data_IF_944807738108
#
_entry.id   IF_944807738108
#
_cell.length_a   1.000
_cell.length_b   1.000
_cell.length_c   1.000
_cell.angle_alpha   90.00
_cell.angle_beta   90.00
_cell.angle_gamma   90.00
#
_symmetry.space_group_name_H-M   'P 1'
#
loop_
_entity.id
_entity.type
_entity.pdbx_description
1 polymer ?
#
# COMPACT_ATOMS: atom_id res chain seq x y z
N UNK A 1 26.20 21.02 2.81
CA UNK A 1 25.09 20.87 3.34
C UNK A 1 24.27 19.52 4.11
N UNK A 2 24.72 19.15 5.17
CA UNK A 2 23.94 17.77 5.80
C UNK A 2 22.41 18.08 5.34
N UNK A 3 21.92 17.51 4.49
CA UNK A 3 20.02 17.65 4.44
C UNK A 3 19.84 16.32 5.44
N UNK A 4 18.75 17.00 6.41
CA UNK A 4 18.60 15.97 7.84
C UNK A 4 18.11 14.30 7.11
N UNK A 5 18.11 13.55 7.53
CA UNK A 5 18.20 12.27 7.43
C UNK A 5 16.48 11.81 7.71
N UNK A 6 15.62 12.74 8.45
CA UNK A 6 14.15 12.86 8.44
C UNK A 6 12.90 13.40 7.52
N UNK A 7 13.62 14.58 7.03
CA UNK A 7 13.18 15.22 5.67
C UNK A 7 13.39 14.59 4.49
N UNK A 8 14.55 14.00 4.22
CA UNK A 8 14.54 12.94 3.27
C UNK A 8 13.80 11.89 3.29
N UNK A 9 13.43 11.50 4.37
CA UNK A 9 12.61 10.24 4.50
C UNK A 9 10.86 10.66 4.59
N UNK A 10 10.76 11.28 4.81
CA UNK A 10 9.34 12.35 4.30
C UNK A 10 9.31 12.14 3.31
N UNK A 11 9.91 12.87 2.12
CA UNK A 11 9.54 13.02 0.95
C UNK A 11 9.56 11.92 0.71
N UNK A 12 10.75 11.01 0.90
CA UNK A 12 10.70 9.47 -0.19
C UNK A 12 9.00 8.72 0.55
N UNK A 13 8.25 9.06 1.56
CA UNK A 13 7.22 8.26 2.21
C UNK A 13 6.14 8.95 1.40
N UNK A 14 6.21 10.25 0.51
CA UNK A 14 5.72 11.15 -0.01
C UNK A 14 5.14 10.21 -1.49
N UNK A 15 6.40 9.90 -2.07
CA UNK A 15 6.42 9.43 -3.47
C UNK A 15 6.58 7.57 -3.23
N UNK A 16 6.31 7.24 -2.07
CA UNK A 16 5.44 5.88 -1.87
C UNK A 16 7.35 4.93 -1.56
N UNK A 17 7.78 5.52 -1.87
CA UNK A 17 9.38 4.60 -1.49
C UNK A 17 10.06 4.31 -0.04
N UNK A 18 9.65 3.44 0.55
CA UNK A 18 9.99 2.77 1.79
C UNK A 18 11.11 2.10 2.13
N UNK A 19 11.99 2.70 3.09
CA UNK A 19 13.42 2.18 3.43
C UNK A 19 13.06 1.10 3.78
N UNK A 20 13.77 0.42 3.56
CA UNK A 20 14.13 -1.52 3.42
C UNK A 20 15.14 -1.22 4.85
N UNK A 21 14.67 -1.86 5.82
CA UNK A 21 15.61 -1.92 7.07
C UNK A 21 16.16 -3.49 7.12
N UNK A 22 17.45 -3.97 7.82
CA UNK A 22 17.87 -5.10 7.72
C UNK A 22 16.87 -6.28 8.10
N UNK A 23 16.23 -6.09 8.49
CA UNK A 23 15.00 -6.93 9.12
C UNK A 23 14.29 -7.70 8.25
N UNK A 24 13.74 -6.79 7.61
CA UNK A 24 12.94 -7.09 6.50
C UNK A 24 13.98 -7.52 5.06
N UNK A 25 14.64 -7.05 4.94
CA UNK A 25 16.06 -7.98 3.97
C UNK A 25 16.01 -9.16 4.36
N UNK A 26 16.37 -9.85 5.88
CA UNK A 26 16.95 -10.93 6.02
C UNK A 26 15.81 -11.92 5.76
N UNK A 27 14.63 -11.12 6.07
CA UNK A 27 13.58 -11.87 6.29
C UNK A 27 12.87 -12.33 4.51
N UNK A 28 13.40 -11.15 3.40
CA UNK A 28 13.07 -11.64 2.08
C UNK A 28 13.90 -12.36 1.73
N UNK A 29 15.26 -12.39 2.34
CA UNK A 29 16.61 -13.85 1.95
C UNK A 29 15.98 -14.81 2.01
N UNK A 30 15.09 -14.93 3.17
CA UNK A 30 15.01 -16.24 3.81
C UNK A 30 13.66 -17.34 2.69
N UNK A 31 13.07 -16.32 1.89
CA UNK A 31 12.02 -16.90 1.13
C UNK A 31 13.09 -17.09 -0.33
N UNK A 32 14.03 -16.80 -0.50
CA UNK A 32 15.11 -17.06 -1.39
C UNK A 32 15.48 -19.09 -1.32
N UNK A 33 15.58 -19.26 0.27
CA UNK A 33 15.67 -20.52 0.47
C UNK A 33 16.90 -21.70 -0.14
N UNK A 34 17.50 -21.11 -1.00
CA UNK A 34 19.08 -21.56 -1.47
C UNK A 34 20.23 -20.52 -1.91
N UNK A 35 21.27 -20.78 -1.82
CA UNK A 35 22.28 -20.17 -2.36
C UNK A 35 21.77 -20.06 -3.64
N UNK A 36 22.49 -18.93 -4.00
CA UNK A 36 23.01 -18.36 -5.64
C UNK A 36 23.87 -17.66 -6.20
N UNK A 37 23.89 -17.38 -7.17
CA UNK A 37 25.52 -17.05 -7.55
C UNK A 37 25.64 -15.68 -8.16
N UNK A 38 24.35 -14.84 -8.18
CA UNK A 38 23.69 -13.60 -8.44
C UNK A 38 22.73 -13.20 -7.84
N UNK A 39 22.63 -11.86 -7.82
CA UNK A 39 21.63 -11.65 -7.53
C UNK A 39 21.43 -10.16 -7.85
N UNK A 40 20.03 -9.55 -8.58
CA UNK A 40 19.51 -8.73 -9.27
C UNK A 40 18.23 -7.74 -8.43
N UNK A 41 18.85 -6.71 -7.86
CA UNK A 41 17.33 -5.60 -7.25
C UNK A 41 17.16 -4.47 -8.60
N UNK A 42 15.94 -4.31 -9.57
CA UNK A 42 15.69 -3.47 -9.90
C UNK A 42 15.60 -1.85 -9.87
N UNK A 43 15.48 -1.73 -8.20
CA UNK A 43 14.68 -0.62 -7.86
C UNK A 43 15.74 -0.63 -6.42
N UNK A 44 17.34 -0.83 -6.47
CA UNK A 44 17.87 -1.02 -5.54
C UNK A 44 18.35 -0.27 -4.34
N UNK A 45 17.45 1.38 -4.65
CA UNK A 45 17.83 1.98 -3.36
C UNK A 45 19.36 1.79 -3.44
N UNK A 46 19.79 2.51 -1.94
CA UNK A 46 20.67 2.23 -1.42
C UNK A 46 21.75 1.15 -0.97
N UNK A 47 21.14 0.39 -1.61
CA UNK A 47 21.39 -1.45 -1.97
C UNK A 47 21.28 -2.08 -0.52
N UNK A 48 20.04 -1.71 0.40
CA UNK A 48 19.71 -2.90 1.76
C UNK A 48 19.25 -4.28 1.25
N UNK A 49 18.86 -4.56 0.51
CA UNK A 49 18.21 -6.01 -0.16
C UNK A 49 19.43 -6.54 -0.47
N UNK A 50 20.45 -6.16 -1.12
CA UNK A 50 21.31 -6.66 -2.02
C UNK A 50 22.92 -7.05 -0.95
N UNK A 51 22.92 -6.25 0.28
CA UNK A 51 23.64 -6.28 1.47
C UNK A 51 23.64 -7.47 2.39
N UNK A 52 22.33 -8.10 2.36
CA UNK A 52 22.29 -9.23 3.12
C UNK A 52 22.71 -10.82 2.29
N UNK A 53 23.07 -10.38 1.40
CA UNK A 53 24.00 -11.63 0.32
C UNK A 53 25.38 -11.68 0.93
N UNK A 54 25.84 -12.52 0.78
CA UNK A 54 27.49 -12.12 1.09
C UNK A 54 28.71 -11.80 -0.17
N UNK A 55 30.07 -11.52 0.41
CA UNK A 55 30.66 -10.59 -0.70
C UNK A 55 31.28 -11.84 -1.63
N UNK A 56 30.72 -12.99 -1.62
CA UNK A 56 31.39 -13.47 -3.05
C UNK A 56 29.94 -13.63 -3.98
N UNK A 57 28.43 -13.30 -3.62
CA UNK A 57 27.67 -12.97 -4.68
C UNK A 57 27.91 -12.53 -5.36
N UNK A 58 27.76 -12.08 -6.74
CA UNK A 58 27.34 -10.98 -7.77
C UNK A 58 26.12 -10.47 -7.43
N UNK A 59 26.11 -8.84 -7.73
CA UNK A 59 25.28 -8.28 -6.99
C UNK A 59 24.60 -7.16 -8.06
N UNK A 60 23.91 -6.85 -8.89
CA UNK A 60 23.36 -6.17 -9.77
C UNK A 60 21.73 -5.42 -9.32
N UNK A 61 21.65 -4.04 -9.74
CA UNK A 61 21.64 -2.91 -9.03
C UNK A 61 21.04 -2.15 -10.24
N UNK A 62 19.60 -1.52 -10.64
CA UNK A 62 19.07 -0.22 -11.40
C UNK A 62 18.59 0.67 -10.18
N UNK A 63 18.83 1.64 -9.82
CA UNK A 63 18.01 2.76 -8.70
C UNK A 63 18.28 4.03 -9.88
N UNK A 64 16.71 5.00 -9.69
CA UNK A 64 16.79 6.35 -11.06
C UNK A 64 17.77 7.57 -9.94
N UNK A 65 17.89 7.42 -8.63
CA UNK A 65 17.79 8.72 -7.71
C UNK A 65 19.89 8.12 -7.78
N UNK A 66 20.71 9.05 -8.33
CA UNK A 66 21.89 8.45 -8.24
C UNK A 66 22.49 8.63 -6.57
N UNK A 67 22.45 9.23 -6.48
CA UNK A 67 22.91 9.57 -4.65
C UNK A 67 22.53 8.29 -3.68
N UNK A 68 21.61 7.90 -3.62
CA UNK A 68 21.27 6.52 -3.48
C UNK A 68 21.81 5.12 -4.01
N UNK A 69 22.06 5.27 -5.57
CA UNK A 69 23.07 4.44 -5.60
C UNK A 69 24.31 4.77 -5.36
N UNK A 70 25.13 5.44 -5.29
CA UNK A 70 26.46 6.10 -4.92
C UNK A 70 26.41 5.31 -3.50
N UNK A 71 25.77 5.37 -2.10
CA UNK A 71 25.41 4.62 -1.41
C UNK A 71 25.45 2.89 -1.64
N UNK A 72 24.62 2.24 -2.68
CA UNK A 72 25.13 1.53 -2.73
C UNK A 72 26.42 0.67 -3.01
N UNK A 73 26.93 1.41 -3.90
CA UNK A 73 28.24 1.36 -4.48
C UNK A 73 29.21 1.73 -3.62
N UNK A 74 29.40 2.23 -2.47
CA UNK A 74 29.98 2.35 -0.94
C UNK A 74 30.52 1.24 -0.49
N UNK A 75 28.54 0.85 -0.05
CA UNK A 75 28.82 -0.80 0.88
C UNK A 75 28.94 -1.76 0.36
N UNK A 76 28.35 -2.17 -0.87
CA UNK A 76 28.39 -3.27 -1.58
C UNK A 76 29.58 -3.82 -1.96
N UNK A 77 30.03 -5.10 -2.05
CA UNK A 77 31.01 -5.85 -2.92
C UNK A 77 30.27 -6.56 -3.61
N UNK A 78 30.99 -6.71 -4.76
CA UNK A 78 30.94 -7.49 -6.13
C UNK A 78 30.02 -7.26 -6.98
N UNK A 79 29.64 -5.77 -6.79
CA UNK A 79 28.17 -4.73 -7.49
C UNK A 79 28.41 -3.74 -8.44
N UNK A 80 27.48 -4.30 -9.56
CA UNK A 80 27.66 -3.32 -10.52
C UNK A 80 26.12 -2.99 -10.51
N UNK A 81 25.97 -1.63 -10.55
CA UNK A 81 24.83 -0.61 -10.47
C UNK A 81 24.55 0.34 -11.71
N UNK A 82 23.21 0.38 -12.08
CA UNK A 82 23.01 1.52 -13.27
C UNK A 82 22.07 2.37 -12.66
N UNK A 83 22.36 3.48 -13.08
CA UNK A 83 21.61 4.66 -12.99
C UNK A 83 20.89 5.01 -13.73
N UNK A 84 18.81 4.52 -13.58
CA UNK A 84 17.82 5.16 -14.46
C UNK A 84 16.70 4.57 -13.84
N UNK A 85 15.55 5.08 -14.34
CA UNK A 85 14.70 4.70 -14.45
C UNK A 85 13.93 3.14 -15.10
N UNK A 86 14.32 2.27 -13.95
CA UNK A 86 13.72 0.41 -14.47
C UNK A 86 12.74 0.35 -15.62
N UNK A 87 11.40 1.33 -15.56
CA UNK A 87 10.40 0.68 -16.37
C UNK A 87 10.43 1.81 -17.75
N UNK A 88 11.47 2.67 -17.80
CA UNK A 88 12.00 3.68 -19.15
C UNK A 88 12.94 3.33 -19.97
N UNK A 89 14.22 2.71 -18.75
CA UNK A 89 15.62 2.43 -19.48
C UNK A 89 16.06 1.05 -18.53
N UNK A 90 15.71 -0.02 -18.83
CA UNK A 90 15.70 -1.26 -17.94
C UNK A 90 17.72 -1.13 -18.50
N UNK A 91 18.10 -1.34 -17.41
CA UNK A 91 19.51 -1.92 -17.55
C UNK A 91 19.86 -3.44 -17.87
N UNK A 92 20.76 -4.01 -17.81
CA UNK A 92 21.17 -5.56 -17.84
C UNK A 92 20.03 -6.52 -19.18
N UNK A 93 19.77 -5.21 -20.27
CA UNK A 93 19.10 -5.93 -21.40
C UNK A 93 19.71 -7.41 -21.71
N UNK A 94 18.96 -8.35 -22.38
CA UNK A 94 19.28 -9.65 -22.56
C UNK A 94 19.57 -10.39 -21.47
N UNK A 95 20.11 -10.35 -20.00
CA UNK A 95 20.44 -10.99 -18.83
C UNK A 95 19.09 -11.99 -18.06
N UNK A 96 19.52 -12.75 -17.62
CA UNK A 96 18.22 -13.46 -16.43
C UNK A 96 19.28 -13.82 -15.46
N UNK A 97 18.80 -13.53 -14.14
CA UNK A 97 19.36 -13.80 -12.68
C UNK A 97 18.31 -14.75 -12.62
N UNK A 98 19.33 -15.70 -11.50
CA UNK A 98 18.99 -16.42 -10.30
C UNK A 98 18.44 -16.35 -9.48
N UNK A 99 18.76 -14.76 -8.68
CA UNK A 99 18.00 -14.18 -7.91
C UNK A 99 17.51 -13.07 -7.97
N UNK A 100 16.28 -12.52 -7.65
CA UNK A 100 15.65 -11.49 -8.22
C UNK A 100 15.31 -11.13 -6.53
N UNK A 101 15.62 -9.64 -5.80
CA UNK A 101 15.06 -9.61 -4.69
C UNK A 101 14.68 -7.73 -4.84
N UNK A 102 13.57 -7.41 -4.82
CA UNK A 102 13.24 -5.85 -5.05
C UNK A 102 11.94 -5.37 -3.85
N UNK A 103 12.11 -4.49 -3.58
CA UNK A 103 11.29 -3.39 -3.00
C UNK A 103 10.84 -2.03 -4.07
N UNK A 104 9.81 -2.63 -4.79
CA UNK A 104 9.47 -1.01 -5.50
C UNK A 104 9.08 -0.26 -5.75
N UNK A 105 8.86 1.05 -5.83
CA UNK A 105 7.79 2.35 -5.57
C UNK A 105 6.28 1.76 -5.35
N UNK A 106 5.70 1.79 -4.42
CA UNK A 106 4.42 1.31 -4.03
C UNK A 106 3.19 1.99 -4.99
N UNK A 107 2.30 1.59 -5.56
CA UNK A 107 1.78 2.53 -6.65
C UNK A 107 1.89 3.48 -7.00
N UNK A 108 2.91 3.58 -7.84
CA UNK A 108 4.13 4.87 -8.52
C UNK A 108 3.06 4.32 -9.59
N UNK A 109 3.18 6.10 -10.47
CA UNK A 109 2.76 6.27 -11.31
C UNK A 109 3.54 5.72 -12.73
N UNK A 110 3.44 5.78 -13.89
CA UNK A 110 4.24 5.16 -15.14
C UNK A 110 3.74 5.40 -16.24
N UNK A 111 4.47 5.16 -17.41
CA UNK A 111 3.62 5.79 -18.78
C UNK A 111 4.73 4.29 -19.76
N UNK A 112 3.76 3.84 -20.65
CA UNK A 112 4.76 2.97 -21.53
C UNK A 112 4.61 3.84 -22.41
N UNK A 113 6.30 4.18 -23.18
CA UNK A 113 6.57 4.55 -24.48
C UNK A 113 6.80 3.88 -25.46
N UNK A 114 6.65 2.68 -25.65
CA UNK A 114 6.47 1.74 -26.67
C UNK A 114 6.43 0.72 -26.73
N UNK A 115 6.09 -0.44 -27.51
CA UNK A 115 5.80 -1.72 -27.76
C UNK A 115 6.77 -2.31 -26.95
N UNK A 116 6.93 -3.18 -25.74
CA UNK A 116 8.52 -3.54 -25.00
C UNK A 116 7.92 -4.93 -24.87
N UNK A 117 8.93 -6.00 -25.10
CA UNK A 117 8.66 -7.22 -24.54
C UNK A 117 8.86 -7.73 -23.32
N UNK A 118 8.62 -6.69 -22.16
CA UNK A 118 8.57 -7.63 -21.11
C UNK A 118 6.69 -7.67 -20.51
N UNK A 119 6.25 -6.57 -21.69
CA UNK A 119 4.70 -6.63 -21.39
C UNK A 119 4.09 -7.53 -22.07
N UNK A 120 4.41 -8.25 -23.04
CA UNK A 120 3.34 -8.74 -24.30
C UNK A 120 3.26 -10.02 -23.75
N UNK A 121 3.77 -10.83 -23.10
CA UNK A 121 3.36 -11.99 -22.84
C UNK A 121 1.78 -11.99 -21.46
N UNK A 122 1.75 -11.13 -21.21
CA UNK A 122 1.13 -10.68 -20.20
C UNK A 122 -0.76 -9.88 -21.14
N UNK A 123 -1.94 -10.54 -20.61
CA UNK A 123 -2.92 -9.90 -21.23
C UNK A 123 -3.75 -8.45 -21.46
N UNK A 124 -3.08 -7.52 -20.54
CA UNK A 124 -3.26 -6.20 -20.03
C UNK A 124 -1.80 -5.44 -19.85
N UNK A 125 -1.67 -4.42 -19.73
CA UNK A 125 -0.23 -3.63 -19.13
C UNK A 125 -1.21 -2.92 -17.90
N UNK A 126 -0.08 -3.22 -17.06
CA UNK A 126 -0.89 -1.75 -15.48
C UNK A 126 -1.36 -0.95 -15.77
N UNK A 127 -2.05 -0.49 -14.82
CA UNK A 127 -2.91 1.20 -14.83
C UNK A 127 -1.83 2.01 -14.61
N UNK A 128 -1.89 3.42 -15.71
CA UNK A 128 -0.73 4.12 -15.73
C UNK A 128 -0.56 4.62 -14.17
N UNK A 129 -1.45 4.83 -13.64
CA UNK A 129 -2.10 5.39 -11.91
C UNK A 129 -0.72 4.15 -11.06
N UNK A 130 -0.87 3.12 -11.51
CA UNK A 130 0.05 1.54 -10.67
C UNK A 130 1.04 0.89 -11.33
N UNK A 131 2.17 1.06 -11.06
CA UNK A 131 3.05 0.56 -11.82
C UNK A 131 3.39 -0.70 -10.99
N UNK A 132 2.70 -1.07 -9.96
CA UNK A 132 2.71 -2.56 -9.45
C UNK A 132 2.94 -3.60 -10.30
N UNK A 133 2.22 -4.32 -10.79
CA UNK A 133 2.19 -5.00 -12.14
C UNK A 133 3.63 -5.02 -12.81
N UNK A 134 3.57 -3.67 -13.17
CA UNK A 134 4.90 -3.64 -14.34
C UNK A 134 5.87 -3.84 -13.92
N UNK A 135 6.47 -3.44 -12.35
CA UNK A 135 7.42 -3.96 -11.54
C UNK A 135 7.62 -5.27 -11.68
N UNK A 136 6.53 -6.30 -11.20
CA UNK A 136 6.40 -7.56 -11.17
C UNK A 136 6.57 -8.81 -13.21
N UNK A 137 6.36 -7.87 -13.72
CA UNK A 137 6.47 -8.26 -15.01
C UNK A 137 7.71 -8.02 -15.56
N UNK A 138 8.33 -6.62 -15.04
CA UNK A 138 9.78 -6.84 -15.48
C UNK A 138 10.61 -7.84 -14.84
N UNK A 139 10.20 -7.96 -13.56
CA UNK A 139 11.35 -9.20 -12.45
C UNK A 139 10.88 -10.61 -13.59
N UNK A 140 9.59 -10.63 -13.94
CA UNK A 140 9.29 -12.14 -14.53
C UNK A 140 10.36 -12.28 -15.81
N UNK A 141 10.51 -11.13 -16.60
CA UNK A 141 10.49 -11.13 -17.84
C UNK A 141 12.26 -11.41 -17.49
N UNK A 142 13.07 -11.25 -16.49
CA UNK A 142 14.42 -10.91 -15.76
C UNK A 142 14.65 -12.00 -15.22
N UNK A 143 13.63 -12.73 -14.84
CA UNK A 143 13.46 -14.16 -13.90
C UNK A 143 14.09 -15.42 -14.81
N UNK A 144 15.18 -16.46 -14.16
CA UNK A 144 15.81 -17.19 -15.24
C UNK A 144 14.83 -18.21 -14.85
N UNK A 145 14.78 -19.38 -16.02
CA UNK A 145 13.79 -20.31 -15.62
C UNK A 145 13.63 -20.86 -14.51
N UNK A 146 14.73 -21.36 -13.80
CA UNK A 146 15.07 -21.86 -12.22
C UNK A 146 15.06 -21.15 -11.17
N UNK A 147 15.17 -20.03 -11.77
CA UNK A 147 15.18 -19.22 -10.58
C UNK A 147 14.60 -18.36 -9.79
N UNK A 148 14.31 -17.78 -8.73
CA UNK A 148 13.41 -17.58 -7.72
C UNK A 148 13.31 -15.82 -7.50
N UNK A 149 12.39 -15.50 -7.53
CA UNK A 149 12.49 -13.99 -7.11
C UNK A 149 11.53 -13.75 -5.85
N UNK A 150 11.66 -12.92 -4.99
CA UNK A 150 11.28 -11.88 -3.52
C UNK A 150 10.84 -10.74 -4.02
N UNK A 151 9.42 -10.37 -4.28
CA UNK A 151 9.19 -8.91 -4.32
C UNK A 151 8.11 -8.69 -3.35
N UNK A 152 8.77 -7.49 -2.79
CA UNK A 152 7.91 -6.49 -1.47
C UNK A 152 6.74 -5.67 -2.44
N UNK A 153 5.53 -5.45 -2.00
CA UNK A 153 4.21 -5.24 -2.54
C UNK A 153 3.37 -4.56 -1.72
N UNK A 154 2.51 -3.58 -2.40
CA UNK A 154 1.00 -3.04 -1.43
C UNK A 154 0.47 -3.97 -1.54
N UNK A 155 -0.12 -4.33 -0.57
CA UNK A 155 -1.73 -5.72 -0.62
C UNK A 155 -2.82 -5.48 -1.77
N UNK A 156 -2.73 -4.34 -1.94
CA UNK A 156 -3.78 -4.25 -3.60
C UNK A 156 -3.43 -4.81 -4.56
N UNK A 157 -2.48 -5.13 -5.30
CA UNK A 157 -1.80 -6.21 -5.98
C UNK A 157 -2.99 -7.72 -5.89
N UNK A 158 -3.05 -8.12 -4.67
CA UNK A 158 -4.04 -9.50 -4.42
C UNK A 158 -5.53 -9.09 -5.46
N UNK A 159 -6.47 -7.83 -5.03
CA UNK A 159 -7.55 -8.08 -5.16
C UNK A 159 -8.03 -7.12 -5.98
N UNK A 160 -7.27 -5.95 -6.85
CA UNK A 160 -7.74 -4.84 -7.57
C UNK A 160 -7.78 -5.60 -8.79
N UNK A 161 -9.03 -4.90 -9.64
CA UNK A 161 -9.63 -5.82 -10.49
C UNK A 161 -9.19 -4.85 -12.16
N UNK A 162 -10.15 -5.16 -13.15
CA UNK A 162 -9.73 -4.94 -14.48
C UNK A 162 -8.34 -5.09 -14.92
N UNK A 163 -7.45 -3.96 -15.04
CA UNK A 163 -6.19 -4.67 -15.82
C UNK A 163 -5.01 -5.69 -15.12
N UNK A 164 -5.12 -5.29 -13.92
CA UNK A 164 -4.81 -6.01 -12.63
C UNK A 164 -4.91 -7.61 -12.27
N UNK A 165 -6.63 -7.40 -12.54
CA UNK A 165 -7.34 -8.61 -12.42
C UNK A 165 -6.81 -9.46 -13.29
N UNK A 166 -6.84 -9.32 -14.61
CA UNK A 166 -6.39 -9.75 -15.94
C UNK A 166 -4.71 -10.32 -15.72
N UNK A 167 -3.93 -9.51 -14.98
CA UNK A 167 -2.48 -9.33 -15.38
C UNK A 167 -2.57 -10.96 -14.44
N UNK A 168 -3.00 -10.60 -13.19
CA UNK A 168 -3.00 -11.66 -11.63
C UNK A 168 -3.43 -13.15 -12.40
N UNK A 169 -4.59 -12.70 -12.74
CA UNK A 169 -5.21 -14.30 -13.39
C UNK A 169 -3.85 -14.65 -14.42
N UNK A 170 -3.42 -14.24 -15.25
CA UNK A 170 -2.31 -14.76 -16.16
C UNK A 170 -1.72 -15.21 -15.65
N UNK A 171 -0.79 -14.42 -14.41
CA UNK A 171 0.20 -15.01 -13.67
C UNK A 171 -0.03 -16.32 -12.86
N UNK A 172 -1.26 -16.35 -12.02
CA UNK A 172 -1.24 -17.82 -12.13
C UNK A 172 -1.49 -18.85 -12.22
N UNK A 173 -2.50 -18.59 -13.84
CA UNK A 173 -2.25 -19.64 -14.57
C UNK A 173 -1.33 -19.73 -15.44
N UNK A 174 0.09 -19.21 -15.36
CA UNK A 174 1.13 -19.56 -16.03
C UNK A 174 1.93 -20.04 -14.57
N UNK A 175 0.76 -20.41 -13.13
CA UNK A 175 1.77 -21.03 -12.25
C UNK A 175 3.34 -20.12 -11.94
N UNK A 176 3.55 -18.73 -12.06
CA UNK A 176 4.77 -18.42 -11.52
C UNK A 176 4.42 -17.88 -10.24
N UNK A 177 3.41 -17.67 -8.84
CA UNK A 177 3.67 -17.32 -7.54
C UNK A 177 3.48 -18.59 -6.86
N UNK A 178 4.34 -18.40 -6.40
CA UNK A 178 4.68 -19.71 -5.35
C UNK A 178 4.31 -19.62 -3.58
N UNK A 179 4.47 -18.39 -3.48
CA UNK A 179 3.91 -18.10 -2.45
C UNK A 179 3.30 -16.56 -2.20
N UNK A 180 2.67 -16.10 -1.08
CA UNK A 180 1.88 -15.10 -0.82
C UNK A 180 2.51 -14.67 0.54
N UNK A 181 3.25 -13.79 1.21
CA UNK A 181 3.44 -13.90 2.51
C UNK A 181 2.85 -12.32 2.67
N UNK A 182 1.99 -12.42 3.73
CA UNK A 182 1.39 -11.13 4.25
C UNK A 182 2.47 -10.63 5.29
N UNK A 183 2.29 -9.37 5.68
CA UNK A 183 3.12 -9.05 6.50
C UNK A 183 2.49 -7.47 7.12
N UNK A 184 2.27 -7.76 8.59
CA UNK A 184 1.07 -6.67 9.27
C UNK A 184 2.17 -5.08 9.32
N UNK A 185 0.69 -4.50 9.09
CA UNK A 185 1.67 -3.28 9.30
C UNK A 185 2.51 -2.83 10.97
N UNK A 186 2.90 -1.66 10.84
CA UNK A 186 4.06 -1.91 12.19
C UNK A 186 5.33 -2.66 12.44
N UNK A 187 5.30 -4.02 11.90
CA UNK A 187 6.23 -4.85 11.50
C UNK A 187 7.59 -4.69 11.36
N UNK A 188 7.64 -2.98 10.88
CA UNK A 188 8.91 -2.55 10.50
C UNK A 188 9.25 -1.19 10.72
N UNK A 189 10.28 -0.44 11.29
CA UNK A 189 10.57 0.57 11.67
C UNK A 189 9.70 1.58 11.17
N UNK A 190 9.84 1.73 9.82
CA UNK A 190 9.19 2.77 8.64
C UNK A 190 8.20 2.64 7.81
N UNK A 191 7.30 1.97 8.17
CA UNK A 191 5.39 1.80 7.50
C UNK A 191 4.73 1.01 8.80
N UNK A 192 3.84 2.21 8.77
CA UNK A 192 2.70 1.46 9.65
C UNK A 192 1.32 0.70 8.16
N UNK A 193 1.76 0.30 7.65
CA UNK A 193 1.04 0.23 6.15
C UNK A 193 1.53 -1.51 6.17
N UNK A 194 -0.03 -2.46 6.23
CA UNK A 194 0.57 -4.04 5.88
C UNK A 194 0.82 -4.11 4.50
N UNK A 195 1.85 -4.82 4.12
CA UNK A 195 2.64 -5.01 3.06
C UNK A 195 2.81 -6.89 2.50
N UNK A 196 3.02 -6.83 1.42
CA UNK A 196 2.74 -8.33 0.83
C UNK A 196 4.19 -8.87 0.31
N UNK A 197 4.60 -9.88 0.45
CA UNK A 197 5.31 -10.46 -0.06
C UNK A 197 5.26 -11.88 -1.00
N UNK A 198 5.61 -11.52 -2.75
CA UNK A 198 5.53 -12.50 -3.77
C UNK A 198 6.69 -13.26 -3.78
N UNK A 199 6.66 -14.58 -3.68
CA UNK A 199 7.90 -15.46 -3.64
C UNK A 199 7.34 -15.88 -5.68
N UNK A 200 8.29 -15.45 -6.32
CA UNK A 200 7.78 -15.79 -8.06
C UNK A 200 8.85 -17.27 -8.34
N UNK A 201 8.43 -17.89 -9.00
CA UNK A 201 9.38 -18.96 -9.75
C UNK A 201 8.53 -19.51 -11.03
N UNK A 202 9.02 -19.97 -12.27
CA UNK A 202 9.21 -20.82 -13.61
C UNK A 202 8.77 -22.35 -13.28
N UNK A 203 9.97 -22.64 -12.94
CA UNK A 203 9.87 -23.99 -12.78
C UNK A 203 8.78 -25.50 -12.00
N UNK A 204 7.97 -24.17 -11.06
CA UNK A 204 6.96 -24.69 -11.09
C UNK A 204 5.81 -26.43 -11.13
N UNK A 205 5.73 -25.85 -12.96
CA UNK A 205 4.92 -26.93 -13.35
C UNK A 205 5.96 -28.17 -12.88
N UNK A 206 7.15 -28.09 -13.53
CA UNK A 206 8.71 -28.84 -13.78
C UNK A 206 8.67 -29.84 -12.12
N UNK A 207 8.11 -28.69 -11.21
CA UNK A 207 8.52 -29.32 -9.57
C UNK A 207 7.29 -30.26 -9.16
N UNK A 208 6.05 -30.32 -10.23
CA UNK A 208 4.85 -30.76 -9.59
C UNK A 208 3.67 -29.73 -9.05
N UNK A 209 4.31 -28.54 -8.83
CA UNK A 209 3.80 -28.07 -7.49
C UNK A 209 3.06 -26.86 -8.42
N UNK A 210 1.44 -26.60 -7.81
CA UNK A 210 0.55 -26.19 -8.94
C UNK A 210 -0.43 -24.98 -8.10
N UNK A 211 -0.01 -25.77 -6.44
CA UNK A 211 -0.66 -24.83 -5.10
C UNK A 211 0.38 -23.24 -4.36
N UNK A 212 -0.66 -22.75 -4.51
CA UNK A 212 -0.04 -21.63 -3.89
C UNK A 212 0.10 -21.47 -2.51
N UNK A 213 1.71 -21.25 -1.42
CA UNK A 213 1.60 -21.24 -0.19
C UNK A 213 1.03 -19.67 -0.31
N UNK A 214 0.27 -19.64 1.39
CA UNK A 214 0.08 -18.48 1.78
C UNK A 214 0.49 -18.22 3.00
N UNK A 215 1.20 -17.22 3.58
CA UNK A 215 1.41 -17.03 4.86
C UNK A 215 1.00 -15.74 5.63
N UNK A 216 0.96 -15.86 6.83
CA UNK A 216 0.01 -14.65 7.59
C UNK A 216 1.23 -14.43 8.70
N UNK A 217 1.90 -13.72 8.72
CA UNK A 217 2.99 -13.69 9.80
C UNK A 217 2.43 -12.67 10.83
N UNK A 218 1.05 -12.11 10.94
CA UNK A 218 0.80 -11.77 12.01
C UNK A 218 0.07 -13.02 13.16
N UNK A 219 -0.42 -13.86 12.32
CA UNK A 219 -0.99 -15.36 13.31
C UNK A 219 0.05 -16.32 12.78
N UNK A 220 1.22 -15.91 12.34
CA UNK A 220 1.93 -17.37 12.35
C UNK A 220 0.72 -18.84 11.34
N UNK A 221 -0.12 -18.15 10.74
CA UNK A 221 -1.08 -19.10 10.07
C UNK A 221 -0.29 -19.32 8.66
N UNK A 222 -0.34 -20.92 8.39
CA UNK A 222 0.07 -21.04 7.16
C UNK A 222 -0.93 -22.01 6.39
N UNK A 223 -1.18 -21.63 5.22
CA UNK A 223 -2.24 -22.60 3.92
C UNK A 223 -1.84 -22.86 2.72
N UNK A 224 -1.85 -23.48 2.13
CA UNK A 224 -1.66 -24.06 0.24
C UNK A 224 -3.38 -23.87 0.07
N UNK A 225 -3.41 -22.72 -0.91
CA UNK A 225 -4.59 -22.69 -2.38
C UNK A 225 -4.30 -23.45 -3.56
N UNK A 226 -5.31 -24.26 -3.68
CA UNK A 226 -5.57 -24.68 -4.91
C UNK A 226 -5.69 -23.66 -6.51
N UNK A 227 -5.06 -24.07 -7.37
CA UNK A 227 -6.07 -23.62 -8.33
C UNK A 227 -7.54 -23.06 -8.71
N UNK A 228 -7.90 -24.41 -8.63
CA UNK A 228 -9.50 -24.24 -8.27
C UNK A 228 -10.09 -23.26 -7.58
N UNK A 229 -9.31 -23.33 -6.33
CA UNK A 229 -10.27 -22.26 -5.23
C UNK A 229 -9.91 -21.12 -5.67
N UNK A 230 -8.80 -20.67 -6.09
CA UNK A 230 -7.99 -19.38 -6.77
C UNK A 230 -9.39 -18.73 -8.13
N UNK A 231 -9.35 -19.94 -8.85
CA UNK A 231 -10.61 -19.91 -10.20
C UNK A 231 -11.76 -19.08 -9.18
N UNK A 232 -12.49 -20.27 -8.49
CA UNK A 232 -13.63 -19.74 -7.83
C UNK A 232 -13.97 -18.56 -7.05
N UNK A 233 -12.78 -18.18 -6.88
CA UNK A 233 -12.68 -16.67 -6.60
C UNK A 233 -12.66 -15.41 -7.67
N UNK A 234 -12.64 -15.98 -8.73
CA UNK A 234 -12.37 -14.98 -9.80
C UNK A 234 -10.91 -14.15 -10.16
N UNK A 235 -9.91 -15.32 -9.45
CA UNK A 235 -8.73 -15.31 -9.25
C UNK A 235 -7.87 -14.08 -8.44
N UNK A 236 -9.10 -13.20 -7.45
CA UNK A 236 -8.95 -12.71 -6.21
C UNK A 236 -8.03 -13.53 -5.24
N UNK A 237 -6.60 -12.67 -4.48
CA UNK A 237 -6.08 -13.14 -3.82
C UNK A 237 -6.68 -12.70 -2.69
N UNK A 238 -7.59 -11.96 -2.40
CA UNK A 238 -8.21 -10.80 -0.81
C UNK A 238 -8.79 -12.11 0.29
N UNK A 239 -8.97 -13.13 -0.01
CA UNK A 239 -9.71 -14.18 0.96
C UNK A 239 -8.50 -14.73 1.61
N UNK A 240 -6.76 -14.40 1.16
CA UNK A 240 -6.13 -14.47 1.92
C UNK A 240 -5.29 -13.74 2.92
N UNK A 241 -5.77 -12.59 2.43
CA UNK A 241 -5.49 -11.17 4.06
C UNK A 241 -6.02 -11.53 5.33
N UNK A 242 -5.66 -11.57 6.21
CA UNK A 242 -6.13 -11.65 7.92
C UNK A 242 -7.43 -10.57 7.60
N UNK A 243 -8.93 -11.44 7.69
CA UNK A 243 -9.83 -10.95 7.87
C UNK A 243 -9.80 -10.32 9.29
N UNK A 244 -10.43 -8.69 9.23
CA UNK A 244 -10.19 -8.01 10.47
C UNK A 244 -11.32 -8.94 11.37
N UNK A 245 -10.98 -9.03 12.18
CA UNK A 245 -12.27 -9.57 13.27
C UNK A 245 -13.40 -8.32 13.03
N UNK A 246 -14.39 -7.80 12.70
CA UNK A 246 -15.27 -7.45 12.82
C UNK A 246 -15.68 -7.24 14.45
N UNK A 247 -14.87 -6.52 15.53
CA UNK A 247 -15.41 -6.37 16.48
C UNK A 247 -16.61 -5.48 16.05
N UNK A 248 -17.84 -6.31 17.02
CA UNK A 248 -18.78 -5.75 16.76
C UNK A 248 -19.10 -4.84 17.53
N UNK A 249 -19.01 -3.60 16.91
CA UNK A 249 -19.06 -2.07 17.28
C UNK A 249 -20.38 -2.94 18.36
N UNK A 250 -20.14 -1.87 19.30
CA UNK A 250 -21.34 -1.70 20.77
C UNK A 250 -22.77 -1.46 20.30
N UNK A 251 -23.74 -1.97 20.26
CA UNK A 251 -25.26 -1.35 19.83
C UNK A 251 -24.82 0.35 20.13
N UNK A 252 -24.47 0.61 19.29
CA UNK A 252 -25.31 2.73 19.00
C UNK A 252 -26.01 2.98 19.60
N UNK A 253 -26.33 3.18 21.19
CA UNK A 253 -27.88 4.29 21.91
C UNK A 253 -27.81 5.07 20.97
N UNK A 254 -28.88 5.42 20.00
CA UNK A 254 -29.25 6.27 19.21
C UNK A 254 -29.12 7.88 20.26
N UNK A 255 -29.43 8.10 21.29
CA UNK A 255 -29.90 8.85 22.47
C UNK A 255 -28.29 9.06 22.68
N UNK A 256 -27.28 8.55 23.25
CA UNK A 256 -26.20 9.04 23.27
C UNK A 256 -24.83 9.68 21.92
N UNK A 257 -25.71 8.92 20.62
CA UNK A 257 -24.76 9.54 19.70
C UNK A 257 -25.54 11.06 19.40
N UNK A 258 -26.76 10.88 19.46
CA UNK A 258 -27.63 12.58 19.25
C UNK A 258 -26.94 13.66 20.35
N UNK A 259 -27.27 12.98 21.50
CA UNK A 259 -26.10 13.95 22.27
C UNK A 259 -24.79 14.06 22.85
N UNK A 260 -23.80 13.27 21.83
CA UNK A 260 -22.90 13.52 21.25
C UNK A 260 -22.71 14.44 20.09
N UNK A 261 -23.35 14.27 19.31
CA UNK A 261 -23.11 15.23 18.30
C UNK A 261 -23.83 16.60 18.71
N UNK A 262 -24.97 16.76 19.22
CA UNK A 262 -25.70 18.23 19.79
C UNK A 262 -24.41 18.88 20.78
N UNK A 263 -23.30 17.62 21.70
CA UNK A 263 -22.43 18.65 22.29
C UNK A 263 -21.27 19.29 21.41
N UNK A 264 -20.80 18.32 20.36
CA UNK A 264 -19.99 18.43 18.77
C UNK A 264 -20.58 19.57 18.50
N UNK A 265 -21.60 20.16 18.08
CA UNK A 265 -22.19 21.20 17.18
C UNK A 265 -22.41 22.53 18.68
N UNK A 266 -22.54 22.53 19.36
CA UNK A 266 -22.17 23.64 20.77
C UNK A 266 -20.69 24.19 20.78
N UNK A 267 -19.96 23.03 20.95
CA UNK A 267 -18.13 23.42 20.73
C UNK A 267 -17.92 23.49 20.22
N UNK A 268 -17.85 23.13 19.04
CA UNK A 268 -17.97 24.30 17.54
C UNK A 268 -17.84 25.37 17.36
N UNK A 269 -19.82 25.50 17.96
CA UNK A 269 -20.02 27.18 17.85
C UNK A 269 -19.47 27.81 18.76
N UNK A 270 -19.14 27.40 20.18
CA UNK A 270 -18.63 28.00 21.20
C UNK A 270 -17.09 28.22 20.55
N UNK A 271 -16.40 27.54 20.34
CA UNK A 271 -14.95 28.06 19.28
C UNK A 271 -14.77 29.18 18.51
N UNK A 272 -15.91 28.91 17.77
CA UNK A 272 -15.97 30.26 16.55
C UNK A 272 -16.32 31.31 17.48
N UNK A 273 -17.37 31.45 18.13
CA UNK A 273 -17.69 33.40 19.07
C UNK A 273 -16.42 33.15 20.13
N UNK A 274 -15.63 32.40 20.14
CA UNK A 274 -14.77 32.77 20.97
C UNK A 274 -13.24 33.49 20.04
N UNK A 275 -12.90 33.12 19.14
CA UNK A 275 -12.24 33.70 17.92
C UNK A 275 -12.68 34.62 17.15
N UNK A 276 -13.66 35.08 17.17
CA UNK A 276 -14.61 35.83 16.52
C UNK A 276 -14.40 37.02 17.23
N UNK A 277 -15.08 37.13 18.70
CA UNK A 277 -14.80 38.34 19.46
C UNK A 277 -13.08 38.06 19.58
N UNK A 278 -12.34 37.81 19.86
CA UNK A 278 -10.72 37.95 19.61
C UNK A 278 -10.51 38.80 18.37
N UNK A 279 -10.86 38.30 17.45
CA UNK A 279 -10.82 39.30 15.80
C UNK A 279 -11.43 40.60 16.19
N UNK A 280 -12.75 40.66 16.59
CA UNK A 280 -13.18 42.24 16.97
C UNK A 280 -12.52 42.91 17.92
N UNK A 281 -11.64 42.32 18.75
CA UNK A 281 -11.04 43.18 19.69
C UNK A 281 -9.50 43.87 18.79
N UNK A 282 -9.19 42.91 18.54
CA UNK A 282 -8.01 42.84 17.51
C UNK A 282 -7.60 44.27 16.77
N UNK A 283 -9.40 44.00 15.70
CA UNK A 283 -9.58 44.66 14.46
C UNK A 283 -9.95 45.88 15.17
N UNK A 284 -10.40 46.40 15.94
CA UNK A 284 -11.26 47.28 16.63
C UNK A 284 -12.73 47.21 15.66
N UNK A 285 -13.16 46.24 15.18
CA UNK A 285 -14.32 46.08 14.27
C UNK A 285 -15.67 45.07 14.59
N UNK A 286 -16.74 45.62 14.98
CA UNK A 286 -17.87 44.48 15.39
C UNK A 286 -18.19 43.42 14.64
N UNK A 287 -17.67 42.30 14.70
CA UNK A 287 -17.74 41.11 13.59
C UNK A 287 -18.61 40.17 14.62
N UNK A 288 -18.82 40.11 15.99
CA UNK A 288 -19.29 39.52 16.96
C UNK A 288 -20.76 39.39 16.99
N UNK A 289 -21.11 40.90 17.11
CA UNK A 289 -22.80 41.28 16.93
C UNK A 289 -23.73 40.83 16.04
N UNK A 290 -23.11 41.08 14.80
CA UNK A 290 -24.04 40.72 13.53
C UNK A 290 -23.81 39.01 13.38
N UNK A 291 -22.66 38.39 13.97
CA UNK A 291 -23.05 36.79 13.95
C UNK A 291 -23.70 36.33 14.55
N UNK A 292 -23.94 36.99 16.40
CA UNK A 292 -24.81 36.14 17.34
C UNK A 292 -26.31 36.80 16.85
N UNK A 293 -26.55 37.69 16.37
CA UNK A 293 -27.48 37.64 15.76
C UNK A 293 -28.22 36.61 14.89
N UNK A 294 -27.15 36.21 13.89
CA UNK A 294 -27.94 35.46 12.91
C UNK A 294 -27.98 33.71 13.57
N UNK A 295 -27.11 33.60 14.30
CA UNK A 295 -27.62 32.25 15.26
C UNK A 295 -28.61 32.45 15.73
N UNK A 296 -28.51 33.55 16.73
CA UNK A 296 -30.37 33.80 17.11
C UNK A 296 -31.43 33.66 16.39
N UNK A 297 -31.64 34.53 15.17
CA UNK A 297 -32.08 34.11 14.27
C UNK A 297 -33.10 33.05 13.97
N UNK A 298 -31.79 32.26 13.34
CA UNK A 298 -32.09 30.84 12.83
C UNK A 298 -32.11 30.40 14.36
N UNK A 299 -32.09 30.11 15.47
CA UNK A 299 -32.51 29.61 16.73
C UNK A 299 -33.98 29.69 17.08
N UNK A 300 -34.54 31.26 16.80
CA UNK A 300 -35.70 31.60 16.47
C UNK A 300 -37.15 30.94 16.06
N UNK A 301 -36.01 30.92 14.77
CA UNK A 301 -37.22 30.54 13.50
C UNK A 301 -37.79 28.80 14.14
N UNK A 302 -36.49 27.92 14.45
CA UNK A 302 -36.67 26.64 14.56
C UNK A 302 -37.25 26.31 16.30
N UNK A 303 -37.60 27.72 17.14
CA UNK A 303 -38.65 27.15 18.40
C UNK A 303 -39.72 27.70 17.58
N UNK A 304 -40.52 28.83 16.74
CA UNK A 304 -41.16 29.29 16.27
C UNK A 304 -41.84 27.82 15.47
N UNK A 305 -40.93 27.13 15.05
CA UNK A 305 -41.33 25.95 14.44
C UNK A 305 -41.83 24.86 15.01
N UNK A 306 -41.47 24.65 15.79
CA UNK A 306 -41.75 23.69 17.24
C UNK A 306 -42.65 23.46 17.97
N UNK A 307 -42.59 24.91 18.27
CA UNK A 307 -44.17 25.23 19.26
C UNK A 307 -45.47 24.95 18.33
N UNK A 308 -45.20 25.17 17.14
CA UNK A 308 -46.39 24.34 16.27
C UNK A 308 -46.75 23.14 16.18
N UNK A 309 -45.67 21.94 16.33
CA UNK A 309 -45.58 20.51 16.43
C UNK A 309 -45.89 20.19 17.94
N UNK A 310 -45.09 21.02 19.04
CA UNK A 310 -45.81 20.05 20.33
C UNK A 310 -46.85 20.88 20.89
N UNK A 311 -47.71 21.50 20.14
CA UNK A 311 -49.65 21.82 20.22
C UNK A 311 -50.51 20.77 19.70
N UNK A 312 -49.49 19.89 18.40
CA UNK A 312 -50.67 18.90 17.59
C UNK A 312 -50.20 17.48 18.22
N UNK A 313 -48.86 17.13 18.74
CA UNK A 313 -48.92 16.26 19.82
C UNK A 313 -49.57 16.11 20.73
N UNK A 314 -50.08 17.18 21.33
CA UNK A 314 -50.15 17.49 22.89
C UNK A 314 -52.26 17.07 22.30
N UNK A 315 -52.44 17.54 21.17
CA UNK A 315 -54.22 17.53 21.13
C UNK A 315 -54.35 15.52 20.77
N UNK A 316 -53.07 15.04 20.01
CA UNK A 316 -53.21 14.04 19.48
C UNK A 316 -53.33 12.45 20.92
N UNK A 317 -53.79 13.18 22.37
CA UNK A 317 -54.47 12.55 23.34
C UNK A 317 -55.96 12.43 23.51
N UNK A 318 -56.55 13.57 23.08
CA UNK A 318 -57.82 13.22 23.30
C UNK A 318 -58.68 12.61 22.40
N UNK A 319 -58.38 11.90 21.61
CA UNK A 319 -59.34 11.12 20.67
C UNK A 319 -58.89 9.75 20.70
N UNK A 320 -58.90 8.64 21.77
CA UNK A 320 -58.74 7.69 22.08
C UNK A 320 -59.28 7.20 23.07
N UNK A 321 -61.09 6.95 22.95
CA UNK A 321 -61.36 6.47 24.26
C UNK A 321 -62.58 5.30 22.96
#
# INVERSE_FOLDING_TARGET
>A
MAHNLKSIRQTFRENGVFYTDERLAQIMKGYVGREVAEVYDPTCGDGALLAVFGDEVRKYGQEREGDQLDVARARLVNFEGVCGDTLQEPAFVGRRFDCIMANPPFSAKWEQKSTDERFTAAPALAPPSKADYAFLLHVLHYLAPDGVAVVLNAPGILYRGNAEGKIRRWMVEQNVIDRVAFIPGGYFADTKIPTVLLVLRKDRTARGITSIAYEDRSSGREISITPEEIAANDYSLSNLMPQEEKEQSPPIDPNVLEQEAGRAVVDGLRAHLEITQAVSELEGIDHLSPFVARVDALISEYRKGHARLASAVCTGCLFAQ
#
